data_IF_282435872801
#
_entry.id   IF_282435872801
#
_cell.length_a   1.000
_cell.length_b   1.000
_cell.length_c   1.000
_cell.angle_alpha   90.00
_cell.angle_beta   90.00
_cell.angle_gamma   90.00
#
_symmetry.space_group_name_H-M   'P 1'
#
loop_
_entity.id
_entity.type
_entity.pdbx_description
1 polymer ?
#
# COMPACT_ATOMS: atom_id res chain seq x y z
N UNK A 1 60.63 3.99 60.79
CA UNK A 1 60.13 4.83 61.41
C UNK A 1 58.63 4.65 61.46
N UNK A 2 57.96 4.56 62.74
CA UNK A 2 56.99 5.03 63.24
C UNK A 2 56.31 6.32 63.77
N UNK A 3 55.22 7.18 63.84
CA UNK A 3 54.28 7.54 64.12
C UNK A 3 53.15 7.90 63.94
N UNK A 4 51.98 7.73 64.45
CA UNK A 4 51.06 8.43 64.83
C UNK A 4 50.11 9.24 63.92
N UNK A 5 48.86 8.38 63.87
CA UNK A 5 47.34 9.44 63.78
C UNK A 5 47.36 10.43 64.22
N UNK A 6 46.61 11.59 63.89
CA UNK A 6 46.07 12.70 64.73
C UNK A 6 44.75 12.86 64.09
N UNK A 7 43.57 12.16 64.15
CA UNK A 7 41.99 12.33 64.05
C UNK A 7 41.58 13.81 65.24
N UNK A 8 41.06 14.68 63.80
CA UNK A 8 40.24 15.04 64.41
C UNK A 8 38.76 15.19 64.36
N UNK A 9 38.05 15.38 65.20
CA UNK A 9 36.75 14.98 65.04
C UNK A 9 36.68 16.82 65.47
N UNK A 10 35.36 17.50 64.64
CA UNK A 10 34.20 18.68 64.55
C UNK A 10 33.21 18.56 64.12
N UNK A 11 32.13 18.71 64.67
CA UNK A 11 30.78 18.53 65.22
C UNK A 11 29.64 18.44 64.13
N UNK A 12 28.73 17.24 64.70
CA UNK A 12 27.43 17.75 64.26
C UNK A 12 26.60 19.01 63.85
N UNK A 13 26.14 19.39 62.83
CA UNK A 13 25.06 20.73 62.63
C UNK A 13 23.99 19.84 61.71
N UNK A 14 23.44 18.65 62.47
CA UNK A 14 21.85 19.09 61.93
C UNK A 14 21.32 20.02 61.77
N UNK A 15 21.49 20.59 60.01
CA UNK A 15 20.49 21.43 59.64
C UNK A 15 19.50 20.15 59.12
N UNK A 16 18.64 20.69 60.28
CA UNK A 16 16.60 20.11 59.39
C UNK A 16 16.05 21.17 58.51
N UNK A 17 16.31 21.07 57.11
CA UNK A 17 16.00 21.33 55.88
C UNK A 17 14.72 20.72 55.74
N UNK A 18 13.35 20.38 56.09
CA UNK A 18 12.75 20.64 55.67
C UNK A 18 12.57 20.51 53.98
N UNK A 19 13.42 19.53 53.14
CA UNK A 19 13.07 19.36 51.98
C UNK A 19 11.41 19.24 51.34
N UNK A 20 10.71 20.11 51.30
CA UNK A 20 9.11 19.85 51.06
C UNK A 20 9.60 19.17 49.45
N UNK A 21 9.36 18.03 49.38
CA UNK A 21 9.46 17.06 48.13
C UNK A 21 7.86 17.67 47.81
N UNK A 22 7.71 19.06 46.61
CA UNK A 22 6.68 19.39 45.51
C UNK A 22 7.08 18.44 44.87
N UNK A 23 6.38 17.04 45.03
CA UNK A 23 5.79 16.01 44.02
C UNK A 23 5.18 17.01 42.73
N UNK A 24 5.86 17.54 42.59
CA UNK A 24 5.37 17.77 41.21
C UNK A 24 5.33 16.68 40.36
N UNK A 25 4.01 16.20 40.06
CA UNK A 25 3.72 15.16 39.71
C UNK A 25 3.54 16.10 38.13
N UNK A 26 4.70 16.32 37.28
CA UNK A 26 4.98 16.30 36.02
C UNK A 26 3.65 15.16 35.72
N UNK A 27 2.26 15.09 35.72
CA UNK A 27 1.30 14.85 34.60
C UNK A 27 2.22 15.04 33.51
N UNK A 28 3.37 13.95 33.12
CA UNK A 28 3.80 13.18 31.99
C UNK A 28 3.10 13.81 30.97
N UNK A 29 2.69 14.70 30.10
CA UNK A 29 1.71 15.15 29.13
C UNK A 29 2.57 13.36 28.32
N UNK A 30 1.92 12.39 28.16
CA UNK A 30 2.32 11.71 27.38
C UNK A 30 2.00 12.01 25.62
N UNK A 31 2.99 13.00 25.50
CA UNK A 31 2.63 13.09 24.23
C UNK A 31 2.67 11.58 23.40
N UNK A 32 1.42 11.59 23.40
CA UNK A 32 0.91 10.33 22.33
C UNK A 32 1.66 10.84 21.27
N UNK A 33 3.10 10.43 20.66
CA UNK A 33 3.40 10.82 19.68
C UNK A 33 2.55 10.16 18.54
N UNK A 34 1.56 10.83 17.97
CA UNK A 34 0.71 10.48 17.35
C UNK A 34 1.03 10.54 15.77
N UNK A 35 1.20 8.86 15.95
CA UNK A 35 1.26 7.80 14.48
C UNK A 35 0.39 8.43 13.37
N UNK A 36 0.67 9.72 13.31
CA UNK A 36 -0.11 10.17 12.21
C UNK A 36 -0.09 9.01 10.84
N UNK A 37 -0.71 8.90 9.93
CA UNK A 37 -0.87 7.62 8.98
C UNK A 37 -1.55 6.59 9.49
N UNK A 38 -1.67 5.65 8.27
CA UNK A 38 -1.98 4.19 8.29
C UNK A 38 -0.99 3.82 7.37
N UNK A 39 -0.47 1.70 7.65
CA UNK A 39 -0.16 1.45 6.61
C UNK A 39 -0.82 0.49 5.94
N UNK A 40 0.07 -0.02 4.57
CA UNK A 40 -0.96 -0.72 3.58
C UNK A 40 0.15 -1.98 3.64
N UNK A 41 -0.23 -3.20 3.45
CA UNK A 41 0.68 -4.55 2.94
C UNK A 41 0.44 -4.64 1.76
N UNK A 42 1.78 -5.39 1.37
CA UNK A 42 1.76 -6.38 0.02
C UNK A 42 2.66 -7.86 0.09
N UNK A 43 1.79 -8.28 -0.24
CA UNK A 43 2.78 -10.14 -0.12
C UNK A 43 3.38 -9.41 -1.51
N UNK A 44 4.65 -10.41 -2.05
CA UNK A 44 5.07 -10.19 -3.24
C UNK A 44 6.45 -11.20 -3.59
N UNK A 45 6.14 -11.93 -4.63
CA UNK A 45 7.34 -12.77 -4.94
C UNK A 45 8.44 -12.11 -4.91
N UNK A 46 8.84 -11.10 -5.74
CA UNK A 46 10.24 -9.98 -5.82
C UNK A 46 10.67 -9.65 -4.80
N UNK A 47 11.89 -9.97 -4.49
CA UNK A 47 12.80 -9.51 -3.80
C UNK A 47 13.13 -8.27 -3.27
N UNK A 48 13.53 -7.75 -2.43
CA UNK A 48 13.25 -6.43 -1.89
C UNK A 48 14.38 -5.76 -2.53
N UNK A 49 15.67 -6.10 -2.84
CA UNK A 49 16.71 -6.12 -3.79
C UNK A 49 16.10 -5.16 -5.47
N UNK A 50 15.18 -6.06 -5.90
CA UNK A 50 14.51 -6.13 -6.93
C UNK A 50 13.38 -5.09 -7.29
N UNK A 51 12.80 -4.75 -6.24
CA UNK A 51 11.95 -3.91 -6.16
C UNK A 51 12.35 -2.51 -5.76
N UNK A 52 13.52 -2.50 -5.24
CA UNK A 52 14.46 -1.41 -4.69
C UNK A 52 15.24 -0.62 -6.39
N UNK A 53 15.79 -1.52 -7.33
CA UNK A 53 16.11 -1.46 -8.23
C UNK A 53 15.16 -0.90 -9.38
N UNK A 54 13.97 -1.60 -9.24
CA UNK A 54 12.64 -1.08 -10.00
C UNK A 54 12.06 0.58 -9.72
N UNK A 55 12.26 0.96 -8.65
CA UNK A 55 12.48 2.25 -7.89
C UNK A 55 11.20 1.97 -7.04
N UNK A 56 10.14 0.37 -6.69
CA UNK A 56 9.36 0.56 -5.91
C UNK A 56 8.50 -0.40 -6.88
N UNK A 57 6.89 -0.68 -6.13
CA UNK A 57 6.24 -1.50 -7.00
C UNK A 57 5.38 -0.77 -8.33
N UNK A 58 5.76 -1.03 -9.76
CA UNK A 58 5.47 -0.22 -10.68
C UNK A 58 4.34 -1.40 -11.46
N UNK A 59 3.25 -0.13 -11.67
CA UNK A 59 2.38 -1.12 -12.82
C UNK A 59 2.54 -1.35 -13.50
N UNK A 60 1.69 -2.68 -14.34
CA UNK A 60 1.83 -3.70 -15.02
C UNK A 60 1.49 -3.32 -16.65
N UNK A 61 2.63 -3.97 -17.33
CA UNK A 61 2.50 -3.54 -18.77
C UNK A 61 3.14 -1.59 -19.20
N UNK A 62 3.91 -2.29 -20.30
CA UNK A 62 4.69 -1.10 -20.94
C UNK A 62 4.02 -0.33 -21.82
N UNK A 63 3.49 0.97 -21.32
CA UNK A 63 2.58 2.21 -22.39
C UNK A 63 1.34 2.06 -21.29
N UNK A 64 1.07 1.74 -20.35
CA UNK A 64 0.46 1.87 -19.40
C UNK A 64 -0.50 3.30 -19.18
N UNK A 65 0.01 3.92 -19.28
CA UNK A 65 -0.10 5.59 -19.33
C UNK A 65 -0.83 5.88 -20.59
N UNK A 66 -0.69 5.42 -21.76
CA UNK A 66 -1.53 5.72 -22.46
C UNK A 66 -2.90 4.39 -22.86
N UNK A 67 -3.12 3.89 -22.14
CA UNK A 67 -4.02 2.54 -22.64
C UNK A 67 -4.70 3.51 -21.64
N UNK A 68 -6.29 3.44 -22.21
CA UNK A 68 -7.40 3.75 -21.27
C UNK A 68 -7.95 3.03 -20.61
N UNK A 69 -7.82 1.57 -20.83
CA UNK A 69 -8.29 0.25 -20.50
C UNK A 69 -7.26 0.30 -19.06
N UNK A 70 -6.50 0.45 -19.24
CA UNK A 70 -5.63 -0.10 -17.98
C UNK A 70 -5.63 1.14 -16.23
N UNK A 71 -6.40 2.02 -16.95
CA UNK A 71 -7.65 2.75 -15.92
C UNK A 71 -8.41 2.21 -15.49
N UNK A 72 -9.05 0.76 -16.22
CA UNK A 72 -10.39 0.44 -15.33
C UNK A 72 -10.00 -0.47 -14.65
N UNK A 73 -10.33 0.12 -13.06
CA UNK A 73 -10.73 -0.83 -11.80
C UNK A 73 -10.94 -1.93 -12.12
N UNK A 74 -12.36 -2.31 -12.47
CA UNK A 74 -12.85 -3.18 -12.99
C UNK A 74 -12.22 -4.23 -13.47
N UNK A 75 -11.37 -4.29 -14.39
CA UNK A 75 -10.45 -4.69 -15.27
C UNK A 75 -9.82 -5.44 -14.39
N UNK A 76 -8.69 -4.32 -13.54
CA UNK A 76 -7.31 -4.58 -12.85
C UNK A 76 -8.10 -5.90 -12.00
N UNK A 77 -8.96 -5.18 -11.08
CA UNK A 77 -9.94 -6.71 -10.15
C UNK A 77 -9.77 -7.56 -10.27
N UNK A 78 -10.42 -7.61 -12.04
CA UNK A 78 -11.09 -9.08 -12.77
C UNK A 78 -9.84 -10.09 -12.96
N UNK A 79 -8.69 -9.08 -13.42
CA UNK A 79 -7.65 -9.59 -14.30
C UNK A 79 -6.92 -10.78 -13.69
N UNK A 80 -6.71 -11.08 -12.18
CA UNK A 80 -5.82 -11.40 -11.01
C UNK A 80 -4.30 -11.30 -12.30
N UNK A 81 -3.65 -12.27 -12.01
CA UNK A 81 -2.27 -12.42 -12.54
C UNK A 81 -1.99 -12.38 -13.81
N UNK A 82 -1.00 -11.49 -14.33
CA UNK A 82 -0.82 -11.32 -15.86
C UNK A 82 -1.91 -11.83 -16.40
N UNK A 83 -3.53 -10.84 -16.17
CA UNK A 83 -4.25 -11.07 -17.10
C UNK A 83 -5.08 -11.93 -17.61
N UNK A 84 -4.84 -13.46 -16.37
CA UNK A 84 -5.74 -14.33 -16.59
C UNK A 84 -6.81 -15.02 -16.69
N UNK A 85 -7.61 -13.55 -15.79
CA UNK A 85 -9.38 -13.61 -15.81
C UNK A 85 -9.75 -13.00 -16.79
N UNK A 86 -9.10 -12.32 -17.97
CA UNK A 86 -10.33 -11.22 -18.77
C UNK A 86 -9.64 -12.17 -20.16
N UNK A 87 -11.25 -11.83 -20.93
CA UNK A 87 -11.79 -12.79 -21.95
C UNK A 87 -10.34 -12.93 -23.19
N UNK A 88 -9.76 -11.79 -22.91
CA UNK A 88 -8.65 -11.84 -23.88
C UNK A 88 -7.49 -12.33 -23.71
N UNK A 89 -7.12 -12.75 -22.44
CA UNK A 89 -6.36 -13.45 -22.08
C UNK A 89 -6.09 -15.03 -23.06
N UNK A 90 -4.97 -15.26 -23.55
CA UNK A 90 -4.28 -16.04 -24.79
C UNK A 90 -4.28 -15.71 -26.01
N UNK A 91 -4.99 -14.50 -26.47
CA UNK A 91 -5.01 -13.89 -27.40
C UNK A 91 -3.27 -13.75 -27.78
N UNK A 92 -2.74 -13.89 -29.18
CA UNK A 92 -1.32 -13.50 -29.01
C UNK A 92 -0.84 -12.01 -29.10
N UNK A 93 -1.95 -10.84 -29.37
CA UNK A 93 -1.64 -9.58 -29.31
C UNK A 93 -2.26 -9.08 -27.81
N UNK A 94 -2.44 -9.71 -26.87
CA UNK A 94 -2.99 -9.47 -25.80
C UNK A 94 -1.51 -9.07 -24.82
N UNK A 95 -1.61 -7.97 -23.99
CA UNK A 95 -0.73 -7.39 -23.19
C UNK A 95 -1.43 -6.66 -22.16
N UNK A 96 -0.93 -7.58 -21.32
CA UNK A 96 -1.83 -6.45 -19.57
C UNK A 96 -1.09 -5.66 -19.59
N UNK A 97 -1.89 -4.32 -19.33
CA UNK A 97 -1.54 -3.52 -18.80
C UNK A 97 -2.67 -2.64 -17.40
N UNK A 98 -2.16 -2.25 -16.53
CA UNK A 98 -2.62 -1.76 -15.25
C UNK A 98 -2.18 -0.23 -14.81
N UNK A 99 -2.54 0.78 -14.83
CA UNK A 99 -2.13 1.80 -14.06
C UNK A 99 -2.22 1.25 -12.18
N UNK A 100 -2.40 0.61 -11.79
CA UNK A 100 -2.51 -0.20 -10.42
C UNK A 100 -1.88 -1.32 -10.21
N UNK A 101 -1.71 -0.76 -8.82
CA UNK A 101 -0.71 -2.11 -7.58
C UNK A 101 -1.57 -2.12 -6.80
N UNK A 102 -1.61 -3.29 -6.61
CA UNK A 102 -2.84 -4.12 -5.55
C UNK A 102 -2.12 -4.04 -4.26
N UNK A 103 -2.65 -3.40 -2.83
CA UNK A 103 -2.20 -3.46 -1.57
C UNK A 103 -3.30 -4.14 -0.61
N UNK A 104 -3.18 -4.12 0.81
CA UNK A 104 -3.86 -4.76 1.84
C UNK A 104 -3.96 -4.04 2.61
N UNK A 105 -4.80 -3.51 3.46
CA UNK A 105 -4.77 -2.65 4.62
C UNK A 105 -4.54 -3.38 5.91
N UNK A 106 -5.20 -4.93 5.50
CA UNK A 106 -4.56 -5.86 6.50
C UNK A 106 -3.82 -6.59 6.48
N UNK A 107 -2.87 -7.03 6.97
CA UNK A 107 -1.36 -7.68 6.78
C UNK A 107 -1.61 -8.84 6.56
N UNK A 108 -3.12 -9.77 7.55
CA UNK A 108 -3.46 -11.24 6.96
C UNK A 108 -3.89 -11.38 5.74
N UNK A 109 -4.23 -10.85 4.95
CA UNK A 109 -4.44 -10.20 3.51
C UNK A 109 -3.52 -10.58 2.76
N UNK A 110 -2.57 -9.69 2.91
CA UNK A 110 -1.16 -9.50 2.05
C UNK A 110 -0.48 -10.84 2.39
N UNK A 111 -0.11 -11.67 3.68
CA UNK A 111 0.50 -12.51 4.00
C UNK A 111 0.00 -13.59 3.12
N UNK A 112 -1.34 -13.72 2.08
CA UNK A 112 -1.61 -15.09 1.38
C UNK A 112 -0.69 -15.03 0.11
N UNK A 113 -0.07 -13.71 -0.29
CA UNK A 113 0.44 -13.81 -1.58
C UNK A 113 2.34 -13.91 -1.51
N UNK A 114 2.75 -14.39 -2.15
CA UNK A 114 4.07 -14.41 -2.61
C UNK A 114 4.49 -14.74 -1.26
N UNK A 115 6.41 -14.66 -1.63
CA UNK A 115 7.07 -15.32 -0.39
C UNK A 115 7.60 -13.87 0.95
N UNK A 116 8.11 -12.57 0.41
CA UNK A 116 8.10 -11.43 0.68
C UNK A 116 6.90 -10.48 1.14
N UNK A 117 6.86 -10.00 2.23
CA UNK A 117 6.14 -9.20 2.65
C UNK A 117 6.63 -8.14 3.17
N UNK A 118 5.48 -6.57 2.69
CA UNK A 118 6.32 -5.63 2.81
C UNK A 118 5.32 -4.75 3.31
N UNK A 119 5.56 -3.66 4.68
CA UNK A 119 4.97 -2.82 5.12
C UNK A 119 4.94 -1.40 5.05
N UNK A 120 4.20 -0.80 3.83
CA UNK A 120 4.16 0.36 2.99
C UNK A 120 3.30 1.62 3.38
N UNK A 121 3.44 3.05 3.59
CA UNK A 121 3.30 3.93 4.56
C UNK A 121 1.98 4.06 3.50
N UNK A 122 0.79 4.24 3.62
CA UNK A 122 -0.24 4.38 2.96
C UNK A 122 -0.28 6.08 2.41
N UNK A 123 -0.69 6.49 0.75
CA UNK A 123 -0.50 7.83 0.63
C UNK A 123 -1.87 8.06 -0.33
N UNK A 124 -2.18 9.20 -0.16
CA UNK A 124 -3.79 9.57 -1.09
C UNK A 124 -4.29 8.77 -2.48
N UNK A 125 -2.96 8.36 -3.19
CA UNK A 125 -3.14 7.97 -4.41
C UNK A 125 -3.39 6.37 -4.35
N UNK A 126 -3.87 5.70 -2.84
CA UNK A 126 -4.10 4.31 -2.69
C UNK A 126 -5.54 4.52 -2.58
N UNK A 127 -6.52 4.09 -3.53
CA UNK A 127 -7.83 4.00 -3.60
C UNK A 127 -8.65 2.86 -2.58
N UNK A 128 -9.19 3.02 -1.68
CA UNK A 128 -10.09 1.96 -0.82
C UNK A 128 -11.83 1.64 -1.78
N UNK A 129 -11.97 0.80 -2.61
CA UNK A 129 -13.11 1.24 -3.49
C UNK A 129 -14.54 0.23 -1.86
N UNK A 130 -14.16 0.22 -1.09
CA UNK A 130 -15.06 -0.49 -0.18
C UNK A 130 -15.43 -1.98 -0.77
N UNK A 131 -14.25 -2.30 -1.13
CA UNK A 131 -13.86 -3.66 -1.81
C UNK A 131 -14.28 -4.84 -0.74
N UNK A 132 -14.77 -6.12 -0.49
CA UNK A 132 -14.41 -6.69 0.63
C UNK A 132 -13.19 -7.41 0.51
N UNK A 133 -12.74 -7.90 1.86
CA UNK A 133 -11.36 -8.25 1.93
C UNK A 133 -10.14 -7.30 2.25
N UNK A 134 -10.36 -5.89 2.48
CA UNK A 134 -9.75 -4.88 2.62
C UNK A 134 -8.57 -4.45 1.89
N UNK A 135 -8.93 -4.79 0.52
CA UNK A 135 -7.85 -4.67 -0.81
C UNK A 135 -7.89 -3.00 -0.58
N UNK A 136 -7.01 -2.43 -1.43
CA UNK A 136 -7.01 -1.00 -1.76
C UNK A 136 -5.80 -0.89 -3.10
N UNK A 137 -6.03 -0.45 -4.17
CA UNK A 137 -5.35 0.22 -5.21
C UNK A 137 -4.46 1.28 -5.19
N UNK A 138 -2.79 0.96 -5.10
CA UNK A 138 -2.33 2.11 -6.04
C UNK A 138 -2.37 2.59 -6.85
N UNK A 139 -2.54 3.66 -7.21
CA UNK A 139 -2.71 4.48 -8.86
C UNK A 139 -1.47 4.85 -8.90
N UNK A 140 -0.57 4.62 -10.16
CA UNK A 140 0.20 4.85 -10.31
C UNK A 140 1.90 4.06 -9.50
N UNK A 141 1.01 3.14 -9.16
CA UNK A 141 2.22 1.97 -8.28
C UNK A 141 2.91 2.48 -6.55
N UNK A 142 3.69 2.42 -6.01
CA UNK A 142 4.21 2.59 -4.83
C UNK A 142 5.69 2.83 -4.95
N UNK A 143 6.37 3.46 -4.32
CA UNK A 143 7.47 3.88 -4.33
C UNK A 143 8.05 3.52 -3.36
N UNK A 144 9.84 2.90 -3.83
CA UNK A 144 10.88 2.20 -3.17
C UNK A 144 10.66 2.64 -1.34
N UNK A 145 10.86 4.31 -1.70
CA UNK A 145 10.85 5.15 -0.49
C UNK A 145 9.87 5.22 0.52
N UNK A 146 8.58 4.92 0.13
CA UNK A 146 7.44 4.98 0.81
C UNK A 146 7.44 3.17 1.57
N UNK A 147 7.78 2.32 0.88
CA UNK A 147 8.18 0.89 2.16
C UNK A 147 9.16 1.19 3.16
N UNK A 148 8.18 1.00 4.54
CA UNK A 148 8.80 0.86 5.83
C UNK A 148 10.38 0.45 6.29
N UNK A 149 9.39 -1.11 5.89
CA UNK A 149 10.30 -2.36 6.30
C UNK A 149 9.67 -3.29 5.63
N UNK A 150 10.38 -4.79 5.53
CA UNK A 150 10.24 -5.60 4.79
C UNK A 150 10.74 -6.97 5.52
N UNK A 151 9.88 -8.20 5.32
CA UNK A 151 10.39 -9.57 5.67
C UNK A 151 10.29 -10.52 4.81
N UNK A 152 11.20 -11.71 5.24
CA UNK A 152 11.04 -12.77 4.33
C UNK A 152 9.81 -14.09 4.95
N UNK A 153 8.75 -14.25 4.60
CA UNK A 153 7.70 -14.90 4.92
C UNK A 153 7.91 -16.15 4.99
N UNK A 154 7.32 -17.43 5.92
CA UNK A 154 7.99 -18.58 6.15
C UNK A 154 6.62 -19.83 6.33
N UNK A 155 7.10 -20.76 5.48
CA UNK A 155 5.15 -21.80 5.32
C UNK A 155 5.04 -21.44 3.86
N UNK A 156 4.02 -22.22 4.10
CA UNK A 156 2.88 -22.18 2.65
C UNK A 156 2.05 -21.21 2.65
N UNK A 157 2.02 -20.34 1.40
CA UNK A 157 0.90 -19.44 1.63
C UNK A 157 -0.75 -19.88 2.11
N UNK A 158 -0.96 -21.66 1.62
CA UNK A 158 -2.17 -22.16 2.34
C UNK A 158 -2.36 -22.19 3.84
N UNK A 159 -1.36 -22.23 4.55
CA UNK A 159 -1.45 -22.58 6.07
C UNK A 159 -1.80 -21.75 6.65
N UNK A 160 -2.59 -22.24 7.64
CA UNK A 160 -3.32 -21.38 8.88
C UNK A 160 -2.37 -20.49 8.90
N UNK A 161 -2.44 -18.80 9.07
CA UNK A 161 -1.77 -17.96 9.00
C UNK A 161 -0.96 -17.24 10.33
N UNK A 162 -0.15 -16.47 10.13
CA UNK A 162 0.79 -16.19 10.71
C UNK A 162 2.32 -16.72 9.76
N UNK A 163 2.28 -16.46 8.63
CA UNK A 163 3.82 -16.61 7.58
C UNK A 163 5.06 -15.89 8.41
N UNK A 164 4.68 -14.67 9.26
CA UNK A 164 5.54 -13.67 9.68
C UNK A 164 6.36 -13.88 10.88
N UNK A 165 7.70 -13.56 10.86
CA UNK A 165 8.41 -14.24 11.91
C UNK A 165 8.70 -12.69 12.62
N UNK A 166 7.66 -12.01 13.32
CA UNK A 166 8.03 -10.53 14.13
C UNK A 166 9.39 -10.03 14.05
N UNK A 167 10.99 -10.61 14.53
CA UNK A 167 11.98 -10.71 15.00
C UNK A 167 12.97 -10.81 13.71
N UNK A 168 11.87 -10.68 12.23
CA UNK A 168 12.77 -10.70 11.16
C UNK A 168 12.64 -9.86 10.11
N UNK A 169 11.87 -8.79 10.77
CA UNK A 169 11.29 -7.44 10.04
C UNK A 169 12.95 -6.61 9.47
N UNK A 170 12.92 -6.53 8.75
CA UNK A 170 14.27 -5.29 7.67
C UNK A 170 13.77 -4.17 7.66
N UNK A 171 14.20 -3.28 8.30
CA UNK A 171 14.14 -1.87 8.59
C UNK A 171 14.91 -1.40 6.66
N UNK A 172 13.93 -0.72 5.59
CA UNK A 172 14.47 0.14 4.90
C UNK A 172 14.86 1.13 4.82
N UNK A 173 16.49 1.26 4.35
CA UNK A 173 17.78 2.25 4.68
C UNK A 173 16.85 3.62 3.69
N UNK A 174 16.52 3.12 2.65
CA UNK A 174 15.83 4.25 1.61
C UNK A 174 14.07 4.99 2.17
N UNK A 175 14.08 4.10 3.54
CA UNK A 175 13.02 4.75 3.52
C UNK A 175 12.33 6.66 4.22
N UNK A 176 11.91 7.27 3.43
CA UNK A 176 11.66 8.57 3.48
C UNK A 176 10.80 9.25 4.57
N UNK A 177 11.14 8.81 6.19
CA UNK A 177 10.68 9.04 6.94
C UNK A 177 9.98 10.29 7.33
N UNK A 178 10.85 11.86 6.76
CA UNK A 178 10.69 12.70 6.83
C UNK A 178 9.86 13.25 6.07
N UNK A 179 9.66 12.15 4.71
CA UNK A 179 8.31 12.97 4.11
C UNK A 179 7.07 11.92 4.49
N UNK A 180 7.18 10.97 4.89
CA UNK A 180 5.91 9.98 5.53
C UNK A 180 5.24 10.42 6.30
N UNK A 181 6.66 10.52 7.53
CA UNK A 181 6.14 10.41 9.04
C UNK A 181 6.28 11.58 9.96
N UNK A 182 7.45 12.69 9.14
CA UNK A 182 7.49 13.93 10.08
C UNK A 182 6.99 15.18 9.91
N UNK A 183 7.45 14.91 8.52
CA UNK A 183 6.82 16.21 7.71
C UNK A 183 5.47 16.46 7.64
N UNK A 184 4.99 18.43 6.66
CA UNK A 184 4.01 19.02 6.84
C UNK A 184 2.65 18.08 6.03
N UNK A 185 3.07 17.63 5.07
CA UNK A 185 2.03 16.74 4.91
C UNK A 185 1.75 15.03 5.37
N UNK A 186 3.09 14.84 6.27
CA UNK A 186 2.53 12.85 7.05
C UNK A 186 0.83 12.99 7.38
N UNK A 187 0.27 13.90 7.74
CA UNK A 187 -0.82 14.13 8.05
C UNK A 187 -1.77 13.49 7.05
N UNK A 188 -1.59 13.68 5.81
CA UNK A 188 -2.33 13.26 4.79
C UNK A 188 -1.69 11.40 4.21
N UNK A 189 -1.15 10.66 4.86
CA UNK A 189 -0.31 9.75 4.82
C UNK A 189 -1.88 8.31 5.29
N UNK A 190 -3.04 8.71 4.59
CA UNK A 190 -4.23 7.64 4.78
C UNK A 190 -4.52 6.72 3.38
N UNK A 191 -4.87 6.02 2.81
CA UNK A 191 -5.54 5.11 2.34
C UNK A 191 -7.24 6.15 1.44
N UNK A 192 -7.28 6.68 0.45
CA UNK A 192 -8.40 7.90 -0.12
C UNK A 192 -9.42 6.75 -0.11
N UNK A 193 -10.79 7.06 0.04
CA UNK A 193 -11.68 6.65 0.49
C UNK A 193 -12.52 7.45 -0.70
N UNK A 194 -12.20 8.57 -1.08
CA UNK A 194 -12.85 9.36 -2.24
C UNK A 194 -12.32 8.50 -3.64
N UNK A 195 -13.02 7.61 -4.22
CA UNK A 195 -12.73 6.38 -5.52
C UNK A 195 -13.43 7.61 -6.65
N UNK A 196 -12.68 8.33 -7.62
CA UNK A 196 -13.99 8.30 -8.85
C UNK A 196 -14.31 7.42 -9.49
N UNK A 197 -15.70 7.42 -9.88
CA UNK A 197 -16.53 6.90 -10.61
C UNK A 197 -15.73 6.54 -11.87
N UNK A 198 -15.87 7.35 -12.59
CA UNK A 198 -15.23 7.16 -14.16
C UNK A 198 -13.84 6.27 -13.75
N UNK A 199 -12.80 5.94 -12.67
CA UNK A 199 -12.09 4.68 -12.96
C UNK A 199 -12.81 3.71 -12.16
N UNK A 200 -14.19 3.52 -12.22
CA UNK A 200 -14.59 1.97 -12.24
C UNK A 200 -14.42 1.30 -13.39
N UNK A 201 -14.88 1.60 -14.22
CA UNK A 201 -15.44 0.75 -15.63
C UNK A 201 -15.38 1.70 -16.86
N UNK A 202 -14.64 3.26 -16.58
CA UNK A 202 -15.01 4.12 -17.91
C UNK A 202 -16.21 4.68 -17.93
N UNK A 203 -17.23 4.74 -17.55
CA UNK A 203 -18.38 5.22 -17.73
C UNK A 203 -18.98 6.25 -16.42
N UNK A 204 -18.72 7.27 -16.56
CA UNK A 204 -19.38 8.64 -16.25
C UNK A 204 -20.99 8.23 -15.79
N UNK A 205 -21.28 7.78 -14.70
CA UNK A 205 -22.24 6.89 -13.91
C UNK A 205 -23.70 7.00 -14.83
N UNK A 206 -24.30 6.09 -15.25
CA UNK A 206 -25.65 5.74 -16.11
C UNK A 206 -26.81 6.39 -15.76
N UNK A 207 -26.90 7.38 -15.32
CA UNK A 207 -27.98 8.24 -14.58
C UNK A 207 -27.94 9.66 -16.10
N UNK A 208 -27.39 10.26 -17.30
CA UNK A 208 -27.73 10.46 -18.18
C UNK A 208 -27.97 9.53 -19.29
N UNK A 209 -29.45 9.17 -19.34
CA UNK A 209 -30.17 8.88 -20.52
C UNK A 209 -30.07 9.72 -21.70
N UNK A 210 -28.81 10.29 -22.37
CA UNK A 210 -29.24 11.16 -23.57
C UNK A 210 -28.92 9.75 -24.59
N UNK A 211 -30.59 9.70 -25.10
CA UNK A 211 -29.93 8.88 -25.91
C UNK A 211 -29.61 9.38 -28.04
N UNK A 212 -28.98 9.62 -27.97
CA UNK A 212 -28.21 10.35 -28.93
C UNK A 212 -27.72 9.60 -29.79
N UNK A 213 -28.31 8.60 -31.07
CA UNK A 213 -27.29 8.01 -32.06
C UNK A 213 -26.36 7.88 -32.44
N UNK A 214 -25.64 6.10 -32.13
CA UNK A 214 -24.89 5.61 -32.06
C UNK A 214 -24.46 5.63 -33.56
N UNK A 215 -24.88 6.13 -34.65
CA UNK A 215 -24.77 6.45 -35.79
C UNK A 215 -23.32 7.26 -36.25
N UNK A 216 -21.98 7.02 -36.08
CA UNK A 216 -21.11 8.13 -36.17
C UNK A 216 -19.81 7.17 -36.57
N UNK A 217 -18.97 7.52 -37.17
CA UNK A 217 -17.70 6.17 -37.25
C UNK A 217 -16.56 6.61 -36.02
N UNK A 218 -16.85 5.41 -34.67
CA UNK A 218 -15.86 5.52 -34.41
C UNK A 218 -14.37 6.46 -33.79
N UNK A 219 -15.10 7.79 -32.91
CA UNK A 219 -14.29 8.76 -32.85
C UNK A 219 -13.70 8.46 -31.11
N UNK A 220 -12.56 8.15 -31.67
CA UNK A 220 -11.71 7.82 -30.07
C UNK A 220 -12.27 7.97 -28.90
N UNK A 221 -12.71 6.93 -28.88
CA UNK A 221 -13.69 7.10 -27.39
C UNK A 221 -12.85 8.06 -26.11
N UNK A 222 -13.13 9.49 -26.00
CA UNK A 222 -12.35 10.24 -25.53
C UNK A 222 -11.60 9.61 -24.12
N UNK A 223 -10.19 9.81 -23.65
CA UNK A 223 -9.69 9.36 -22.28
C UNK A 223 -10.09 10.06 -21.07
N UNK A 224 -10.82 9.49 -20.93
CA UNK A 224 -12.08 9.98 -19.77
C UNK A 224 -11.58 9.47 -18.20
N UNK A 225 -11.09 8.12 -18.69
CA UNK A 225 -10.19 7.39 -17.05
C UNK A 225 -8.88 8.10 -16.96
N UNK A 226 -8.20 8.30 -18.10
CA UNK A 226 -7.33 9.07 -17.83
C UNK A 226 -7.25 10.20 -17.72
N UNK A 227 -8.08 11.31 -17.68
CA UNK A 227 -8.29 12.55 -17.42
C UNK A 227 -8.99 12.39 -15.86
N UNK A 228 -9.51 11.63 -15.87
CA UNK A 228 -9.97 11.72 -14.13
C UNK A 228 -8.57 11.06 -13.41
N UNK A 229 -8.02 9.91 -13.92
CA UNK A 229 -6.99 10.15 -12.50
C UNK A 229 -5.88 11.06 -12.40
N UNK A 230 -5.62 11.83 -13.64
CA UNK A 230 -5.03 13.03 -14.39
C UNK A 230 -5.66 13.61 -12.51
N UNK A 231 -6.72 14.32 -13.08
CA UNK A 231 -7.12 15.11 -12.20
C UNK A 231 -7.61 14.96 -10.92
N UNK A 232 -7.77 13.72 -10.70
CA UNK A 232 -7.48 13.19 -9.27
C UNK A 232 -6.21 13.31 -8.56
N UNK A 233 -4.96 13.23 -9.14
CA UNK A 233 -4.25 12.84 -8.51
C UNK A 233 -3.07 14.28 -8.67
N UNK A 234 -3.63 15.37 -9.29
CA UNK A 234 -3.68 16.73 -9.29
C UNK A 234 -4.59 17.36 -8.16
N UNK A 235 -5.48 17.17 -8.00
CA UNK A 235 -6.47 17.78 -7.12
C UNK A 235 -6.31 17.66 -5.53
N UNK A 236 -6.54 16.09 -5.57
CA UNK A 236 -6.33 15.60 -4.16
C UNK A 236 -5.05 15.83 -3.51
N UNK A 237 -5.24 16.78 -2.05
CA UNK A 237 -4.29 17.39 -0.98
C UNK A 237 -3.66 16.06 -0.42
N UNK A 238 -2.14 16.55 -1.22
CA UNK A 238 -1.11 15.89 0.07
C UNK A 238 -0.44 14.72 -1.33
N UNK A 239 -1.34 14.65 -2.31
CA UNK A 239 -0.92 13.53 -3.20
C UNK A 239 0.74 14.05 -4.15
N UNK A 240 0.88 14.79 -4.57
CA UNK A 240 1.94 15.81 -5.00
C UNK A 240 2.95 15.90 -3.93
N UNK A 241 2.76 15.91 -2.54
CA UNK A 241 4.17 16.49 -1.79
C UNK A 241 4.33 14.66 -1.73
N UNK A 242 3.66 13.85 -1.15
CA UNK A 242 3.80 12.48 -0.72
C UNK A 242 4.27 11.54 -1.88
N UNK A 243 3.88 11.57 -3.04
CA UNK A 243 4.06 10.92 -4.13
C UNK A 243 4.50 11.24 -5.23
N UNK A 244 4.23 12.54 -5.86
CA UNK A 244 5.13 13.05 -6.47
C UNK A 244 4.23 13.45 -7.93
N UNK A 245 4.32 13.36 -9.45
CA UNK A 245 4.20 13.43 -10.14
C UNK A 245 3.42 12.52 -11.21
N UNK A 246 2.55 12.64 -11.25
CA UNK A 246 1.70 11.44 -12.63
C UNK A 246 1.60 11.76 -14.06
N UNK A 247 2.25 10.62 -14.52
CA UNK A 247 2.72 9.69 -14.16
C UNK A 247 3.97 9.75 -13.57
N UNK A 248 4.15 8.15 -12.52
CA UNK A 248 5.45 9.08 -11.27
C UNK A 248 6.73 8.10 -12.54
N UNK A 249 7.58 9.11 -12.09
CA UNK A 249 9.35 8.57 -12.53
C UNK A 249 9.69 7.63 -10.84
N UNK A 250 10.25 6.98 -11.09
CA UNK A 250 10.61 5.87 -10.15
C UNK A 250 12.42 6.24 -9.99
N UNK A 251 13.06 6.85 -9.06
CA UNK A 251 14.05 6.85 -8.67
C UNK A 251 14.61 5.12 -8.72
N UNK A 252 15.53 5.14 -9.30
CA UNK A 252 16.27 3.76 -9.21
C UNK A 252 17.51 3.48 -8.01
N UNK A 253 17.67 2.19 -7.10
CA UNK A 253 18.23 2.74 -6.41
C UNK A 253 19.11 1.78 -6.45
N UNK A 254 20.52 1.89 -6.21
CA UNK A 254 21.93 1.08 -6.25
C UNK A 254 21.64 -0.13 -5.41
N UNK A 255 22.65 -1.56 -5.55
CA UNK A 255 22.20 -2.20 -4.98
C UNK A 255 23.05 -1.94 -3.84
N UNK A 256 22.33 -1.84 -2.08
CA UNK A 256 22.68 -1.99 -1.07
C UNK A 256 23.09 -3.33 0.03
N UNK A 257 23.83 -3.05 0.80
CA UNK A 257 24.50 -4.07 1.71
C UNK A 257 22.97 -3.86 2.66
N UNK A 258 22.64 -5.07 3.29
CA UNK A 258 21.58 -5.30 4.14
C UNK A 258 20.04 -5.15 3.44
N UNK A 259 20.26 -5.51 2.12
CA UNK A 259 18.89 -5.54 1.52
C UNK A 259 19.14 -6.80 0.50
N UNK A 260 18.47 -8.10 1.40
CA UNK A 260 18.26 -9.09 1.16
C UNK A 260 18.39 -9.23 -0.75
N UNK A 261 19.39 -9.86 -1.40
CA UNK A 261 19.45 -10.60 -2.82
C UNK A 261 19.03 -11.77 -2.84
N UNK A 262 18.38 -12.56 -3.83
CA UNK A 262 18.35 -13.75 -4.53
C UNK A 262 19.35 -14.38 -4.25
N UNK A 263 19.89 -15.38 -3.65
CA UNK A 263 20.81 -16.27 -3.62
C UNK A 263 20.64 -17.71 -3.83
N UNK A 264 18.97 -17.91 -3.88
CA UNK A 264 18.46 -18.89 -4.42
C UNK A 264 18.53 -19.14 -5.81
N UNK A 265 19.89 -20.33 -6.17
CA UNK A 265 19.82 -20.59 -7.56
C UNK A 265 18.64 -20.56 -8.26
N UNK A 266 18.00 -19.57 -9.59
CA UNK A 266 16.41 -19.75 -9.40
C UNK A 266 16.15 -21.35 -10.17
N UNK A 267 15.60 -22.18 -9.43
CA UNK A 267 15.13 -23.36 -10.01
C UNK A 267 14.26 -22.85 -10.78
N UNK A 268 14.39 -23.37 -11.97
CA UNK A 268 13.43 -22.95 -13.34
C UNK A 268 12.55 -24.29 -12.81
N UNK A 269 11.46 -23.54 -12.01
CA UNK A 269 10.42 -24.56 -12.31
C UNK A 269 9.40 -23.93 -13.28
N UNK A 270 9.30 -24.57 -14.08
CA UNK A 270 8.55 -23.99 -15.50
C UNK A 270 6.96 -24.54 -14.73
N UNK A 271 6.95 -23.38 -13.79
CA UNK A 271 5.11 -23.40 -13.23
C UNK A 271 4.43 -23.24 -14.34
N UNK A 272 3.54 -23.78 -14.75
CA UNK A 272 2.92 -23.78 -15.57
C UNK A 272 1.66 -23.55 -14.81
N UNK A 273 1.17 -22.73 -15.10
CA UNK A 273 0.20 -21.42 -14.02
C UNK A 273 -1.03 -22.16 -15.10
N UNK A 274 -1.47 -23.27 -14.69
CA UNK A 274 -2.52 -24.07 -15.30
C UNK A 274 -3.32 -24.86 -14.35
N UNK A 275 -4.11 -24.09 -13.42
CA UNK A 275 -4.50 -24.49 -12.23
C UNK A 275 -4.68 -24.26 -11.13
N UNK A 276 -4.94 -22.45 -10.41
CA UNK A 276 -5.46 -22.53 -9.41
C UNK A 276 -5.70 -21.42 -9.62
N UNK A 277 -6.86 -21.08 -10.51
CA UNK A 277 -8.20 -19.88 -10.62
C UNK A 277 -8.62 -20.51 -9.24
N UNK A 278 -8.71 -20.65 -8.05
CA UNK A 278 -9.92 -21.23 -6.94
C UNK A 278 -9.89 -20.63 -6.07
N UNK A 279 -9.18 -19.42 -5.55
CA UNK A 279 -9.56 -18.59 -4.38
C UNK A 279 -10.19 -17.57 -4.77
N UNK A 280 -10.40 -16.76 -6.37
CA UNK A 280 -10.72 -15.64 -6.05
C UNK A 280 -12.30 -15.70 -6.41
N UNK A 281 -12.89 -17.17 -6.85
CA UNK A 281 -14.60 -17.23 -7.20
C UNK A 281 -15.17 -17.89 -6.04
N UNK A 282 -14.92 -18.17 -5.20
CA UNK A 282 -15.84 -18.77 -4.02
C UNK A 282 -16.14 -17.69 -2.52
N UNK A 283 -15.90 -16.73 -2.76
CA UNK A 283 -16.75 -15.60 -1.77
C UNK A 283 -17.73 -14.79 -1.80
N UNK A 284 -17.59 -14.23 -3.56
CA UNK A 284 -18.19 -13.30 -3.77
C UNK A 284 -19.77 -13.37 -4.15
N UNK A 285 -20.40 -14.92 -4.73
CA UNK A 285 -20.96 -15.35 -4.82
C UNK A 285 -22.18 -15.77 -3.66
N UNK A 286 -22.84 -14.73 -2.66
CA UNK A 286 -23.62 -15.10 -2.20
C UNK A 286 -24.38 -13.63 -1.76
N UNK A 287 -24.52 -12.77 -2.15
CA UNK A 287 -25.40 -11.45 -2.14
C UNK A 287 -26.89 -11.63 -2.91
N UNK A 288 -27.67 -12.20 -2.46
CA UNK A 288 -28.86 -12.51 -3.05
C UNK A 288 -29.37 -11.44 -3.98
N UNK A 289 -29.74 -10.32 -4.72
CA UNK A 289 -30.80 -8.98 -5.24
C UNK A 289 -31.88 -9.37 -5.13
N UNK A 290 -32.72 -9.89 -4.07
CA UNK A 290 -33.94 -9.62 -3.55
C UNK A 290 -34.63 -9.28 -2.27
N UNK A 291 -34.64 -7.79 -2.28
CA UNK A 291 -35.47 -7.18 -1.37
C UNK A 291 -36.20 -5.80 -1.34
N UNK A 292 -36.58 -5.51 -2.77
CA UNK A 292 -36.98 -4.44 -3.26
C UNK A 292 -38.56 -4.70 -3.44
N UNK A 293 -39.41 -4.06 -2.23
CA UNK A 293 -40.85 -4.14 -2.63
C UNK A 293 -41.75 -4.61 -1.42
N UNK A 294 -41.67 -3.64 -0.42
CA UNK A 294 -43.43 -3.26 -0.62
C UNK A 294 -43.90 -1.76 0.28
N UNK A 295 -44.85 -0.85 -0.71
CA UNK A 295 -45.31 0.51 -0.68
C UNK A 295 -45.59 0.98 0.85
N UNK A 296 -45.77 2.28 1.26
CA UNK A 296 -46.09 2.80 1.47
C UNK A 296 -47.66 2.54 1.42
N UNK A 297 -48.27 2.53 2.96
CA UNK A 297 -49.93 2.87 2.93
C UNK A 297 -50.14 4.43 3.28
N UNK A 298 -50.35 4.94 2.45
CA UNK A 298 -50.44 6.95 2.56
C UNK A 298 -51.00 7.19 1.65
#
# INVERSE_FOLDING_TARGET
MYLTNLILAVPLCLSWSCSAHANISTKGVTLFRRQFGSFVYRGDRRWPEEIARAGGFRPQGAGWQDDESAFHFDRHYSAGPSGCGLEEYGDPDFDFRTAYVSVAQRRSVAEAYGDWLYEIRATPNMLDDNYPESEAFSLGGVHWRQVRRFTRMVGHPSGNGNRVVETRWTNNPDYDIERYERGPYAGYSWVSESFPEVLRNGDPDSSDSDSGDESGPSRARPRRAIVAAERFMAETRGIFELFGTFPPEFEQYSAREGIPRDTSPSAAVGVNVQGKGLLWRRRARGIDPEHRGYANNG
#
